data_IF_716053856901
#
_entry.id   IF_716053856901
#
_cell.length_a   1.000
_cell.length_b   1.000
_cell.length_c   1.000
_cell.angle_alpha   90.00
_cell.angle_beta   90.00
_cell.angle_gamma   90.00
#
_symmetry.space_group_name_H-M   'P 1'
#
loop_
_entity.id
_entity.type
_entity.pdbx_description
1 polymer ?
#
# COMPACT_ATOMS: atom_id res chain seq x y z
N UNK A 1 11.62 -10.95 9.20
CA UNK A 1 12.01 -10.17 10.73
C UNK A 1 12.97 -9.30 10.72
N UNK A 2 12.42 -7.70 10.42
CA UNK A 2 13.60 -6.79 10.23
C UNK A 2 14.23 -6.88 11.70
N UNK A 3 15.80 -6.78 11.90
CA UNK A 3 16.91 -6.55 12.68
C UNK A 3 16.55 -5.41 13.72
N UNK A 4 16.53 -6.28 15.19
CA UNK A 4 15.78 -5.53 16.59
C UNK A 4 17.32 -3.84 16.23
N UNK A 5 15.89 -3.25 16.31
CA UNK A 5 16.71 -2.01 16.04
C UNK A 5 16.42 -0.62 15.40
N UNK A 6 15.99 -0.87 14.35
CA UNK A 6 15.63 -0.69 12.86
C UNK A 6 14.22 -0.65 12.26
N UNK A 7 13.25 0.58 13.47
CA UNK A 7 12.14 0.37 13.11
C UNK A 7 10.99 1.32 12.30
N UNK A 8 12.36 2.25 11.54
CA UNK A 8 11.87 3.59 10.53
C UNK A 8 11.60 2.85 9.14
N UNK A 9 12.24 1.69 8.69
CA UNK A 9 12.17 1.43 7.75
C UNK A 9 10.77 0.04 7.70
N UNK A 10 10.41 -0.54 8.97
CA UNK A 10 9.65 -1.52 8.67
C UNK A 10 8.30 -1.26 9.12
N UNK A 11 8.15 0.39 9.68
CA UNK A 11 6.73 0.79 10.26
C UNK A 11 6.15 1.02 8.71
N UNK A 12 6.76 1.57 7.78
CA UNK A 12 6.05 2.25 6.76
C UNK A 12 5.20 0.91 5.70
N UNK A 13 6.11 -0.29 5.92
CA UNK A 13 5.28 -1.33 4.99
C UNK A 13 4.92 -2.14 6.36
N UNK A 14 4.73 -2.30 7.00
CA UNK A 14 3.80 -2.76 8.01
C UNK A 14 2.70 -2.33 8.42
N UNK A 15 2.56 -0.78 7.71
CA UNK A 15 1.47 -0.20 7.44
C UNK A 15 0.38 -0.03 6.56
N UNK A 16 1.55 -0.44 4.82
CA UNK A 16 1.30 -0.76 4.17
C UNK A 16 0.11 -2.36 3.72
N UNK A 17 1.01 -3.66 4.66
CA UNK A 17 0.00 -4.51 4.41
C UNK A 17 -0.62 -4.89 5.79
N UNK A 18 -1.02 -3.99 6.26
CA UNK A 18 -1.97 -3.99 7.62
C UNK A 18 -3.42 -3.65 6.60
N UNK A 19 -3.14 -2.21 5.85
CA UNK A 19 -4.18 -1.76 5.22
C UNK A 19 -4.77 -2.78 4.34
N UNK A 20 -3.45 -3.00 3.05
CA UNK A 20 -3.93 -4.13 2.27
C UNK A 20 -4.44 -5.53 2.58
N UNK A 21 -3.95 -5.94 3.95
CA UNK A 21 -5.24 -6.99 4.17
C UNK A 21 -6.03 -6.90 4.98
N UNK A 22 -6.76 -5.76 5.37
CA UNK A 22 -8.18 -4.87 5.56
C UNK A 22 -8.85 -4.87 4.52
N UNK A 23 -8.10 -4.72 3.37
CA UNK A 23 -9.36 -3.50 2.30
C UNK A 23 -9.24 -4.58 1.12
N UNK A 24 -8.39 -5.93 1.04
CA UNK A 24 -8.37 -6.65 -0.03
C UNK A 24 -8.42 -8.38 0.20
N UNK A 25 -7.81 -8.31 1.34
CA UNK A 25 -7.43 -9.87 2.01
C UNK A 25 -8.73 -10.53 2.55
N UNK A 26 -9.04 -9.62 3.86
CA UNK A 26 -10.27 -10.24 4.88
C UNK A 26 -11.50 -10.39 4.30
N UNK A 27 -12.08 -11.30 4.72
CA UNK A 27 -13.10 -11.09 4.17
C UNK A 27 -13.73 -11.80 2.58
N UNK A 28 -12.38 -12.21 1.78
CA UNK A 28 -12.28 -12.14 0.72
C UNK A 28 -11.77 -13.76 0.67
N UNK A 29 -12.35 -14.62 -0.71
CA UNK A 29 -11.72 -16.18 -1.11
C UNK A 29 -11.59 -16.19 -2.43
N UNK A 30 -10.01 -15.85 -2.61
CA UNK A 30 -9.38 -16.39 -3.73
C UNK A 30 -9.59 -17.90 -4.12
N UNK A 31 -9.67 -18.32 -5.47
CA UNK A 31 -10.03 -19.52 -5.66
C UNK A 31 -8.46 -19.72 -6.55
N UNK A 32 -7.16 -19.02 -6.82
CA UNK A 32 -6.37 -18.83 -7.71
C UNK A 32 -5.10 -18.42 -7.06
N UNK A 33 -4.17 -18.91 -7.27
CA UNK A 33 -2.92 -17.83 -6.76
C UNK A 33 -2.91 -16.41 -8.36
N UNK A 34 -3.73 -16.64 -9.04
CA UNK A 34 -3.60 -15.82 -10.44
C UNK A 34 -4.60 -14.68 -9.82
N UNK A 35 -5.82 -14.88 -9.68
CA UNK A 35 -6.41 -14.01 -8.77
C UNK A 35 -6.04 -13.47 -8.18
N UNK A 36 -5.30 -14.17 -6.79
CA UNK A 36 -5.07 -13.13 -5.83
C UNK A 36 -3.82 -12.35 -6.23
N UNK A 37 -2.76 -12.38 -7.32
CA UNK A 37 -1.79 -11.78 -7.50
C UNK A 37 -2.33 -10.78 -8.14
N UNK A 38 -3.16 -10.90 -9.40
CA UNK A 38 -3.63 -9.93 -9.81
C UNK A 38 -4.37 -8.73 -8.93
N UNK A 39 -5.39 -9.15 -8.06
CA UNK A 39 -6.04 -8.30 -7.10
C UNK A 39 -5.14 -7.44 -6.46
N UNK A 40 -4.02 -7.90 -5.87
CA UNK A 40 -2.47 -7.68 -4.94
C UNK A 40 -1.73 -6.42 -6.21
N UNK A 41 -1.64 -6.46 -7.31
CA UNK A 41 -1.20 -5.72 -8.42
C UNK A 41 -2.31 -4.72 -8.66
N UNK A 42 -3.86 -4.87 -8.85
CA UNK A 42 -4.24 -3.78 -9.00
C UNK A 42 -4.30 -2.91 -7.83
N UNK A 43 -4.24 -3.24 -6.44
CA UNK A 43 -4.52 -3.10 -5.36
C UNK A 43 -3.01 -1.69 -5.26
N UNK A 44 -2.17 -2.61 -5.49
CA UNK A 44 -0.85 -1.60 -5.41
C UNK A 44 -0.78 -0.31 -6.11
N UNK A 45 -1.16 -0.52 -7.62
CA UNK A 45 -1.49 0.33 -8.44
C UNK A 45 -2.39 1.47 -8.10
N UNK A 46 -3.93 1.56 -7.70
CA UNK A 46 -4.56 1.93 -7.00
C UNK A 46 -4.19 2.62 -5.78
N UNK A 47 -2.69 2.34 -4.72
CA UNK A 47 -2.50 2.34 -3.54
C UNK A 47 -1.59 3.47 -3.68
N UNK A 48 -0.67 3.71 -4.69
CA UNK A 48 -0.11 4.26 -5.54
C UNK A 48 -0.34 5.82 -6.28
N UNK A 49 -1.28 5.48 -7.48
CA UNK A 49 -1.31 6.31 -8.16
C UNK A 49 -3.15 7.20 -7.64
N UNK A 50 -3.84 6.79 -7.13
CA UNK A 50 -5.15 6.71 -7.15
C UNK A 50 -5.62 7.13 -5.78
N UNK A 51 -5.08 6.64 -4.59
CA UNK A 51 -5.70 6.65 -3.49
C UNK A 51 -5.25 8.14 -2.96
N UNK A 52 -6.31 9.26 -2.88
CA UNK A 52 -6.09 10.25 -2.08
C UNK A 52 -5.77 9.95 -0.75
N UNK A 53 -4.73 10.57 -0.13
CA UNK A 53 -4.50 11.16 1.53
C UNK A 53 -4.24 12.26 1.63
N UNK A 54 -5.52 13.20 2.68
CA UNK A 54 -5.52 14.00 3.38
C UNK A 54 -4.16 14.17 3.96
N UNK A 55 -3.46 13.68 4.58
CA UNK A 55 -2.32 14.18 5.15
C UNK A 55 -1.47 14.32 3.76
N UNK A 56 -1.65 13.92 3.09
CA UNK A 56 -0.60 14.74 1.68
C UNK A 56 -1.19 15.68 1.27
N UNK A 57 -2.05 16.19 1.62
CA UNK A 57 -2.87 17.51 1.01
C UNK A 57 -3.79 17.22 -0.08
N UNK A 58 -4.66 16.00 0.07
CA UNK A 58 -5.52 15.41 -0.68
C UNK A 58 -5.05 14.68 -2.08
N UNK A 59 -3.87 14.33 -1.91
CA UNK A 59 -3.17 13.82 -3.33
C UNK A 59 -2.79 12.30 -2.91
N UNK A 60 -2.62 11.74 -4.24
CA UNK A 60 -2.03 10.26 -4.54
C UNK A 60 -0.64 10.21 -4.20
N UNK A 61 0.09 9.34 -3.52
CA UNK A 61 1.29 8.90 -2.92
C UNK A 61 2.36 9.37 -4.15
N UNK A 62 2.09 9.08 -5.56
CA UNK A 62 2.59 9.59 -6.48
C UNK A 62 3.05 11.01 -6.83
N UNK A 63 1.41 11.70 -6.43
CA UNK A 63 1.16 12.98 -6.76
C UNK A 63 2.38 13.79 -6.37
N UNK A 64 2.40 13.43 -4.20
CA UNK A 64 2.62 14.00 -3.52
C UNK A 64 4.17 13.70 -3.67
N UNK A 65 4.87 12.78 -4.12
CA UNK A 65 6.42 12.89 -4.88
C UNK A 65 6.56 13.65 -5.52
N UNK A 66 6.11 13.75 -6.85
CA UNK A 66 6.01 14.61 -7.95
C UNK A 66 6.30 16.01 -7.73
N UNK A 67 5.22 16.50 -6.56
CA UNK A 67 4.83 17.63 -6.31
C UNK A 67 6.48 18.52 -4.82
N UNK A 68 6.65 17.16 -4.44
CA UNK A 68 8.25 17.35 -3.61
C UNK A 68 9.20 17.26 -4.05
N UNK A 69 9.30 16.81 -4.98
CA UNK A 69 11.00 16.37 -6.10
C UNK A 69 11.29 18.10 -6.73
N UNK A 70 11.78 18.61 -5.77
CA UNK A 70 12.55 19.86 -6.42
C UNK A 70 14.35 19.77 -6.22
#
# INVERSE_FOLDING_TARGET
MSRKGDCLDNSPMENFFGILKQEIYYGHKFYSYKQLKQTIKDFIKYYNDERIKEKLGYLSPVEYRKKNTA
#
